data_IF_986420782888
#
_entry.id   IF_986420782888
#
_cell.length_a   1.000
_cell.length_b   1.000
_cell.length_c   1.000
_cell.angle_alpha   90.00
_cell.angle_beta   90.00
_cell.angle_gamma   90.00
#
_symmetry.space_group_name_H-M   'P 1'
#
loop_
_entity.id
_entity.type
_entity.pdbx_description
1 polymer ?
#
# COMPACT_ATOMS: atom_id res chain seq x y z
N UNK A 1 -30.40 -8.74 12.79
CA UNK A 1 -28.88 -9.39 12.46
C UNK A 1 -29.41 -9.79 10.73
N UNK A 2 -28.55 -9.75 9.95
CA UNK A 2 -29.22 -10.31 8.65
C UNK A 2 -29.12 -11.81 8.33
N UNK A 3 -28.53 -12.55 8.97
CA UNK A 3 -28.37 -13.94 9.11
C UNK A 3 -28.75 -14.72 9.95
N UNK A 4 -30.56 -15.59 10.27
CA UNK A 4 -30.37 -16.62 11.47
C UNK A 4 -29.71 -16.97 11.95
N UNK A 5 -29.58 -17.45 13.27
CA UNK A 5 -28.41 -18.90 13.63
C UNK A 5 -27.18 -18.78 13.68
N UNK A 6 -26.91 -17.91 13.66
CA UNK A 6 -25.17 -17.11 13.94
C UNK A 6 -25.01 -17.63 15.67
N UNK A 7 -23.95 -18.38 15.23
CA UNK A 7 -23.42 -18.50 16.82
C UNK A 7 -22.23 -17.01 17.61
N UNK A 8 -22.66 -17.05 18.98
CA UNK A 8 -22.45 -15.91 19.39
C UNK A 8 -20.74 -15.10 18.98
N UNK A 9 -19.66 -15.77 18.97
CA UNK A 9 -18.64 -15.92 18.05
C UNK A 9 -18.53 -15.31 17.11
N UNK A 10 -19.09 -16.01 16.04
CA UNK A 10 -19.80 -15.54 14.63
C UNK A 10 -20.11 -13.80 14.33
N UNK A 11 -20.93 -13.87 15.34
CA UNK A 11 -21.27 -12.56 15.67
C UNK A 11 -20.38 -11.70 15.91
N UNK A 12 -19.71 -11.82 16.77
CA UNK A 12 -18.56 -10.96 17.42
C UNK A 12 -17.50 -10.63 16.67
N UNK A 13 -16.57 -11.75 15.95
CA UNK A 13 -15.26 -11.94 14.86
C UNK A 13 -16.01 -11.35 14.08
N UNK A 14 -17.41 -10.94 12.81
CA UNK A 14 -17.48 -10.82 11.89
C UNK A 14 -16.67 -9.69 11.50
N UNK A 15 -15.78 -9.86 10.19
CA UNK A 15 -16.02 -8.72 9.65
C UNK A 15 -16.61 -7.71 8.16
N UNK A 16 -17.86 -7.59 8.30
CA UNK A 16 -18.94 -7.78 7.55
C UNK A 16 -18.24 -5.67 7.51
N UNK A 17 -18.03 -5.57 6.32
CA UNK A 17 -18.08 -3.86 6.32
C UNK A 17 -19.55 -2.80 6.51
N UNK A 18 -19.14 -1.62 6.30
CA UNK A 18 -19.64 -0.86 6.56
C UNK A 18 -20.38 -0.64 7.44
N UNK A 19 -19.74 -0.59 9.14
CA UNK A 19 -20.25 -1.02 10.64
C UNK A 19 -18.79 0.15 10.90
N UNK A 20 -19.46 0.97 12.02
CA UNK A 20 -19.35 1.65 12.40
C UNK A 20 -19.48 1.64 14.53
N UNK A 21 -18.38 1.73 15.21
CA UNK A 21 -18.61 2.05 16.18
C UNK A 21 -18.65 3.19 16.89
N UNK A 22 -19.25 3.86 18.03
CA UNK A 22 -19.12 4.90 18.79
C UNK A 22 -19.38 4.89 20.10
N UNK A 23 -18.42 5.56 20.90
CA UNK A 23 -19.31 6.70 22.19
C UNK A 23 -19.61 7.20 22.31
N UNK A 24 -20.92 7.58 23.00
CA UNK A 24 -21.81 8.72 23.00
C UNK A 24 -22.21 8.79 24.57
N UNK A 25 -22.26 10.15 25.03
CA UNK A 25 -22.64 10.40 26.43
C UNK A 25 -24.10 10.18 26.29
N UNK A 26 -24.67 9.55 27.46
CA UNK A 26 -26.63 8.94 27.29
C UNK A 26 -26.69 10.23 26.95
N UNK A 27 -26.64 11.73 27.65
CA UNK A 27 -27.76 12.58 26.87
C UNK A 27 -27.46 12.97 25.46
N UNK A 28 -26.43 12.30 24.61
CA UNK A 28 -26.46 12.72 23.66
C UNK A 28 -27.01 11.84 22.20
N UNK A 29 -27.78 10.78 23.11
CA UNK A 29 -28.05 9.23 22.22
C UNK A 29 -29.16 9.89 21.79
N UNK A 30 -30.38 10.44 22.10
CA UNK A 30 -31.72 10.40 20.92
C UNK A 30 -31.29 11.66 20.26
N UNK A 31 -30.37 12.46 20.36
CA UNK A 31 -30.16 13.42 19.73
C UNK A 31 -29.32 13.04 17.96
N UNK A 32 -28.27 11.68 18.61
CA UNK A 32 -27.68 11.54 17.86
C UNK A 32 -28.60 10.19 17.19
N UNK A 33 -29.64 9.35 17.64
CA UNK A 33 -30.86 8.57 16.94
C UNK A 33 -31.65 9.30 15.95
N UNK A 34 -31.66 10.96 15.75
CA UNK A 34 -32.49 11.67 15.21
C UNK A 34 -31.81 11.41 13.79
N UNK A 35 -30.53 11.86 14.18
CA UNK A 35 -29.21 12.53 12.63
C UNK A 35 -28.99 10.89 11.99
N UNK A 36 -29.01 9.72 12.97
CA UNK A 36 -29.01 8.60 11.94
C UNK A 36 -30.10 8.16 11.49
N UNK A 37 -31.76 8.37 11.89
CA UNK A 37 -32.76 8.12 11.42
C UNK A 37 -33.06 9.61 10.03
N UNK A 38 -32.43 10.48 10.18
CA UNK A 38 -32.87 11.30 9.15
C UNK A 38 -32.11 11.16 7.81
N UNK A 39 -30.98 9.93 8.00
CA UNK A 39 -30.27 9.69 7.23
C UNK A 39 -30.20 8.47 7.08
N UNK A 40 -31.14 7.67 7.20
CA UNK A 40 -31.72 6.46 6.93
C UNK A 40 -30.51 5.22 7.36
N UNK A 41 -29.99 5.90 8.40
CA UNK A 41 -28.99 4.66 9.04
C UNK A 41 -29.18 4.45 10.41
N UNK A 42 -28.86 2.60 10.63
CA UNK A 42 -29.73 2.17 11.17
C UNK A 42 -28.41 2.65 12.93
N UNK A 43 -29.13 2.64 13.62
CA UNK A 43 -28.74 2.86 15.16
C UNK A 43 -28.76 1.65 16.24
N UNK A 44 -27.83 1.26 16.94
CA UNK A 44 -28.36 0.18 17.81
C UNK A 44 -27.37 0.28 18.77
N UNK A 45 -27.88 0.44 20.10
CA UNK A 45 -26.91 0.45 21.36
C UNK A 45 -26.49 -0.90 21.83
N UNK A 46 -25.31 -1.15 21.74
CA UNK A 46 -24.22 -2.25 21.65
C UNK A 46 -23.95 -2.88 23.10
N UNK A 47 -24.07 -1.95 23.91
CA UNK A 47 -23.76 -1.65 25.54
C UNK A 47 -23.29 -0.70 25.94
N UNK A 48 -22.70 -0.18 27.23
CA UNK A 48 -21.95 0.59 28.26
C UNK A 48 -20.63 0.33 29.07
N UNK A 49 -19.93 1.32 28.99
CA UNK A 49 -18.67 1.23 29.68
C UNK A 49 -19.10 0.87 31.52
N UNK A 50 -18.09 -0.01 31.78
CA UNK A 50 -18.07 -0.10 33.17
C UNK A 50 -16.37 -0.21 33.74
N UNK A 51 -16.42 -0.24 34.87
CA UNK A 51 -14.89 0.23 35.76
C UNK A 51 -14.69 -1.05 36.18
N UNK A 52 -14.84 -1.96 35.85
CA UNK A 52 -14.54 -3.72 35.99
C UNK A 52 -13.21 -4.29 34.91
N UNK A 53 -12.79 -3.26 34.28
CA UNK A 53 -11.67 -3.52 33.15
C UNK A 53 -11.90 -5.27 32.44
N UNK A 54 -13.05 -5.26 32.46
CA UNK A 54 -13.29 -6.43 31.95
C UNK A 54 -14.45 -6.14 30.52
N UNK A 55 -14.00 -7.46 29.14
CA UNK A 55 -15.34 -6.75 28.20
C UNK A 55 -15.73 -8.50 28.34
N UNK A 56 -17.13 -7.51 28.84
CA UNK A 56 -18.49 -9.02 28.92
C UNK A 56 -19.49 -8.42 27.85
N UNK A 57 -19.84 -10.29 27.66
CA UNK A 57 -20.40 -10.21 26.16
C UNK A 57 -21.76 -11.05 26.77
N UNK A 58 -23.34 -10.68 26.48
CA UNK A 58 -23.92 -11.11 26.47
C UNK A 58 -24.87 -11.23 25.48
N UNK A 59 -25.47 -12.55 25.54
CA UNK A 59 -26.62 -12.72 24.91
C UNK A 59 -27.82 -13.43 25.18
N UNK A 60 -29.33 -12.92 25.41
CA UNK A 60 -30.49 -13.73 25.39
C UNK A 60 -30.30 -13.86 26.79
N UNK A 61 -29.47 -12.80 27.84
CA UNK A 61 -29.45 -12.74 29.09
C UNK A 61 -28.17 -13.52 29.78
N UNK A 62 -27.83 -14.59 29.12
CA UNK A 62 -26.20 -14.92 29.72
C UNK A 62 -25.08 -14.46 29.20
N UNK A 63 -24.39 -14.89 29.89
CA UNK A 63 -23.02 -14.57 29.07
C UNK A 63 -22.31 -15.36 28.69
N UNK A 64 -21.62 -15.24 27.07
CA UNK A 64 -21.18 -15.54 26.20
C UNK A 64 -19.65 -15.97 26.19
N UNK A 65 -19.31 -14.62 26.79
CA UNK A 65 -17.64 -14.25 26.46
C UNK A 65 -17.19 -13.25 27.72
N UNK A 66 -16.49 -13.73 28.28
CA UNK A 66 -15.41 -12.92 29.22
C UNK A 66 -14.02 -12.46 28.80
N UNK A 67 -13.45 -11.41 28.96
CA UNK A 67 -12.42 -11.07 28.58
C UNK A 67 -11.74 -9.65 29.81
N UNK A 68 -10.39 -10.48 29.94
CA UNK A 68 -9.64 -9.95 30.67
C UNK A 68 -9.42 -8.47 30.03
N UNK A 69 -9.56 -6.60 29.97
CA UNK A 69 -8.87 -6.12 29.03
C UNK A 69 -7.38 -6.23 29.33
N UNK A 70 -6.60 -5.97 30.52
CA UNK A 70 -5.69 -6.27 30.56
C UNK A 70 -4.62 -7.23 29.96
N UNK A 71 -5.44 -8.72 29.91
CA UNK A 71 -4.85 -9.77 28.86
C UNK A 71 -4.93 -9.38 27.27
N UNK A 72 -6.23 -8.70 26.92
CA UNK A 72 -6.28 -8.44 25.57
C UNK A 72 -5.18 -7.33 25.05
N UNK A 73 -5.53 -6.61 26.16
CA UNK A 73 -4.13 -5.27 25.20
C UNK A 73 -2.44 -5.86 25.41
N UNK A 74 -2.01 -6.46 26.89
CA UNK A 74 -0.73 -6.34 27.11
C UNK A 74 -0.62 -7.66 27.65
N UNK A 75 -1.03 -8.57 27.20
CA UNK A 75 -1.42 -10.46 27.00
C UNK A 75 -0.26 -10.67 25.91
N UNK A 76 -0.32 -10.40 24.99
CA UNK A 76 0.72 -11.09 23.93
C UNK A 76 2.25 -10.27 24.09
N UNK A 77 2.89 -11.34 24.05
CA UNK A 77 4.38 -11.19 24.65
C UNK A 77 4.99 -10.01 23.12
N UNK A 78 5.84 -9.87 23.28
CA UNK A 78 6.72 -8.99 22.31
C UNK A 78 8.01 -9.98 22.02
N UNK A 79 7.77 -10.36 20.56
CA UNK A 79 8.68 -11.16 20.20
C UNK A 79 10.36 -10.59 19.65
N UNK A 80 11.20 -11.64 20.02
CA UNK A 80 12.92 -11.25 19.45
C UNK A 80 12.90 -12.24 18.69
N UNK A 81 13.62 -11.47 17.54
CA UNK A 81 14.02 -12.23 16.03
C UNK A 81 15.36 -11.99 15.60
N UNK A 82 15.46 -13.07 15.12
CA UNK A 82 17.10 -12.39 14.40
C UNK A 82 17.11 -12.09 12.97
N UNK A 83 17.61 -11.31 12.71
CA UNK A 83 17.42 -10.82 11.29
C UNK A 83 19.33 -10.93 10.28
N UNK A 84 19.24 -12.05 9.08
CA UNK A 84 19.77 -11.57 8.65
C UNK A 84 20.08 -10.42 7.82
N UNK A 85 20.99 -8.99 7.85
CA UNK A 85 20.98 -8.26 6.84
C UNK A 85 21.77 -8.59 6.09
N UNK A 86 21.05 -7.83 4.82
CA UNK A 86 21.83 -8.00 3.65
C UNK A 86 23.12 -7.29 3.47
N UNK A 87 23.98 -7.68 2.86
CA UNK A 87 25.07 -7.14 2.70
C UNK A 87 24.76 -5.42 2.15
N UNK A 88 25.20 -4.16 2.68
CA UNK A 88 25.05 -3.14 1.96
C UNK A 88 26.20 -3.03 0.69
N UNK A 89 25.05 -3.38 -0.33
CA UNK A 89 25.85 -3.35 -1.55
C UNK A 89 26.02 -1.80 -1.55
N UNK A 90 27.33 -1.88 -1.64
CA UNK A 90 27.57 -0.06 -2.23
C UNK A 90 26.32 0.24 -3.61
N UNK A 91 26.22 1.23 -3.71
CA UNK A 91 25.53 1.00 -5.22
C UNK A 91 26.42 0.85 -6.13
N UNK A 92 26.79 -0.37 -6.60
CA UNK A 92 27.51 -1.03 -7.61
C UNK A 92 26.81 -0.17 -8.53
N UNK A 93 27.32 0.73 -9.20
CA UNK A 93 26.97 1.66 -10.52
C UNK A 93 26.63 0.47 -11.48
N UNK A 94 24.94 0.07 -11.24
CA UNK A 94 23.91 -0.62 -12.19
C UNK A 94 24.70 -1.64 -12.71
N UNK A 95 25.47 -2.56 -12.23
CA UNK A 95 26.72 -3.58 -13.01
C UNK A 95 26.75 -2.88 -14.21
N UNK A 96 27.50 -2.15 -14.78
CA UNK A 96 27.25 -1.57 -16.19
C UNK A 96 26.23 -2.48 -16.76
N UNK A 97 25.38 -1.59 -17.21
CA UNK A 97 24.44 -1.68 -18.27
C UNK A 97 25.05 -2.26 -19.27
N UNK A 98 25.42 -3.78 -19.67
CA UNK A 98 26.50 -4.30 -20.67
C UNK A 98 26.43 -3.16 -21.79
N UNK A 99 27.84 -2.23 -21.56
CA UNK A 99 27.20 -1.10 -22.44
C UNK A 99 26.80 -1.73 -23.84
N UNK A 100 25.77 -1.61 -24.25
CA UNK A 100 25.36 -1.78 -25.44
C UNK A 100 26.25 -1.34 -26.80
N UNK A 101 27.11 -1.73 -27.49
CA UNK A 101 27.54 -0.79 -28.45
C UNK A 101 26.82 0.20 -29.27
N UNK A 102 27.67 1.23 -28.97
CA UNK A 102 26.80 2.11 -29.61
C UNK A 102 25.98 1.60 -31.09
N UNK A 103 26.52 1.01 -31.70
CA UNK A 103 26.28 0.61 -32.62
C UNK A 103 25.06 -0.47 -33.05
N UNK A 104 24.46 -0.99 -31.47
CA UNK A 104 24.08 -1.91 -31.36
C UNK A 104 22.48 -1.26 -30.71
N UNK A 105 22.56 -0.41 -30.37
CA UNK A 105 21.39 0.53 -29.65
C UNK A 105 20.67 1.52 -30.60
N UNK A 106 19.36 1.53 -30.93
CA UNK A 106 18.48 1.38 -31.88
C UNK A 106 17.32 2.41 -30.67
N UNK A 107 17.94 3.79 -30.45
CA UNK A 107 16.92 4.71 -29.74
C UNK A 107 15.56 4.56 -29.84
N UNK A 108 15.23 4.61 -31.25
CA UNK A 108 13.63 5.08 -32.07
C UNK A 108 13.24 3.71 -31.74
N UNK A 109 13.54 2.03 -31.65
CA UNK A 109 12.78 0.89 -31.04
C UNK A 109 13.13 0.71 -29.52
N UNK A 110 14.32 1.59 -28.76
CA UNK A 110 14.67 1.31 -27.26
C UNK A 110 13.77 2.11 -26.44
N UNK A 111 13.08 3.39 -27.25
CA UNK A 111 12.12 4.64 -26.83
C UNK A 111 10.55 3.99 -26.76
N UNK A 112 10.18 3.48 -28.11
CA UNK A 112 8.90 3.00 -28.28
C UNK A 112 8.79 1.81 -27.42
N UNK A 113 9.42 0.93 -26.68
CA UNK A 113 9.84 -0.22 -25.92
C UNK A 113 9.13 0.35 -24.69
N UNK A 114 9.81 1.15 -24.38
CA UNK A 114 9.55 1.98 -23.28
C UNK A 114 8.58 2.77 -22.96
N UNK A 115 7.87 3.27 -24.07
CA UNK A 115 6.55 4.05 -23.61
C UNK A 115 5.34 2.62 -24.16
N UNK A 116 5.44 1.31 -24.36
CA UNK A 116 4.98 0.43 -24.18
C UNK A 116 5.09 -0.59 -23.49
N UNK A 117 6.10 -0.36 -22.39
CA UNK A 117 5.98 -1.19 -20.96
C UNK A 117 5.13 -1.06 -20.52
N UNK A 118 4.74 -1.85 -19.37
CA UNK A 118 3.66 -1.88 -18.70
C UNK A 118 3.49 -0.36 -17.54
N UNK A 119 4.78 -0.36 -16.78
CA UNK A 119 4.70 0.62 -15.71
C UNK A 119 5.07 1.89 -16.46
N UNK A 120 5.55 2.01 -17.62
CA UNK A 120 5.48 3.46 -18.18
C UNK A 120 4.50 3.87 -18.63
N UNK A 121 4.01 3.12 -19.40
CA UNK A 121 2.35 3.45 -20.70
C UNK A 121 1.64 4.32 -20.07
N UNK A 122 0.70 5.25 -20.87
CA UNK A 122 -0.41 5.86 -20.20
C UNK A 122 -1.16 4.97 -19.17
N UNK A 123 -1.78 5.20 -18.02
CA UNK A 123 -2.48 4.74 -17.54
C UNK A 123 -3.98 5.18 -17.51
N UNK A 124 -4.47 5.93 -18.94
CA UNK A 124 -5.77 6.52 -19.06
C UNK A 124 -6.65 5.55 -18.53
N UNK A 125 -6.40 4.30 -19.26
CA UNK A 125 -7.45 3.00 -18.91
C UNK A 125 -8.20 2.68 -17.70
N UNK A 126 -7.06 2.70 -16.75
CA UNK A 126 -7.74 2.84 -15.18
C UNK A 126 -8.65 4.36 -14.89
N UNK A 127 -7.84 5.21 -14.90
CA UNK A 127 -7.84 6.61 -14.39
C UNK A 127 -9.52 6.78 -14.69
N UNK A 128 -10.10 7.06 -16.03
CA UNK A 128 -10.86 7.44 -16.31
C UNK A 128 -12.25 6.46 -16.15
N UNK A 129 -12.37 5.34 -15.81
CA UNK A 129 -12.95 4.63 -15.12
C UNK A 129 -13.33 5.10 -14.08
N UNK A 130 -12.77 6.35 -13.05
CA UNK A 130 -13.36 6.74 -11.38
C UNK A 130 -13.53 8.20 -11.76
N UNK A 131 -14.54 8.35 -10.92
CA UNK A 131 -14.65 10.31 -10.86
C UNK A 131 -13.52 10.55 -9.75
N UNK A 132 -13.47 11.87 -10.43
CA UNK A 132 -12.16 12.50 -9.84
C UNK A 132 -12.43 14.09 -9.80
N UNK A 133 -13.87 14.59 -9.72
CA UNK A 133 -14.58 15.87 -9.69
C UNK A 133 -15.63 15.73 -8.65
N UNK A 134 -16.22 14.86 -8.59
CA UNK A 134 -17.11 15.13 -7.20
C UNK A 134 -17.00 16.19 -5.68
N UNK A 135 -17.82 16.90 -5.78
CA UNK A 135 -17.59 18.10 -4.66
C UNK A 135 -16.73 19.19 -5.16
N UNK A 136 -16.44 19.08 -6.32
CA UNK A 136 -15.43 20.56 -7.19
C UNK A 136 -14.15 20.75 -6.55
N UNK A 137 -13.35 19.31 -5.60
CA UNK A 137 -12.36 19.88 -4.87
C UNK A 137 -11.04 19.85 -5.70
N UNK A 138 -11.11 18.88 -6.32
CA UNK A 138 -9.80 18.62 -7.38
C UNK A 138 -9.47 19.83 -8.65
N UNK A 139 -8.28 20.36 -7.90
CA UNK A 139 -7.47 21.43 -8.47
C UNK A 139 -6.56 21.34 -9.42
N UNK A 140 -5.59 19.93 -9.56
CA UNK A 140 -4.62 19.31 -10.02
C UNK A 140 -5.43 17.74 -10.05
N UNK A 141 -5.60 17.27 -11.54
CA UNK A 141 -6.24 16.00 -11.65
C UNK A 141 -5.26 15.14 -11.98
N UNK A 142 -5.46 13.74 -12.31
CA UNK A 142 -5.00 12.71 -12.61
C UNK A 142 -4.03 12.90 -13.93
N UNK A 143 -5.24 13.67 -14.86
CA UNK A 143 -5.32 13.94 -16.31
C UNK A 143 -4.72 15.50 -16.48
N UNK A 144 -4.18 16.13 -16.40
CA UNK A 144 -3.95 17.79 -17.49
C UNK A 144 -3.68 18.21 -18.78
N UNK A 145 -3.10 19.82 -18.92
CA UNK A 145 -3.01 19.88 -20.29
C UNK A 145 -4.46 20.30 -21.01
N UNK A 146 -3.84 21.02 -22.35
CA UNK A 146 -4.94 21.49 -22.67
C UNK A 146 -5.96 20.47 -23.36
N UNK A 147 -5.84 19.28 -23.64
CA UNK A 147 -6.36 18.33 -24.01
C UNK A 147 -6.93 16.97 -22.93
N UNK A 148 -6.29 17.16 -21.23
CA UNK A 148 -6.56 16.79 -20.44
C UNK A 148 -6.26 14.91 -20.83
N UNK A 149 -4.67 15.53 -21.24
CA UNK A 149 -4.18 13.73 -21.82
C UNK A 149 -2.75 13.19 -21.07
N UNK A 150 -2.35 14.52 -20.68
CA UNK A 150 -0.64 14.37 -20.00
C UNK A 150 -0.76 14.14 -18.42
N UNK A 151 -0.40 12.92 -17.86
CA UNK A 151 -0.15 12.67 -16.76
C UNK A 151 0.30 13.64 -15.45
N UNK A 152 -0.40 13.87 -14.01
CA UNK A 152 -0.14 14.86 -13.45
C UNK A 152 0.83 13.96 -12.22
N UNK A 153 1.95 14.23 -11.43
CA UNK A 153 2.78 14.12 -10.85
C UNK A 153 2.06 13.63 -9.30
N UNK A 154 0.98 14.63 -9.33
CA UNK A 154 0.40 14.12 -8.08
C UNK A 154 -0.95 14.79 -8.59
N UNK A 155 -1.75 14.21 -6.93
CA UNK A 155 -3.27 15.67 -7.01
C UNK A 155 -3.33 16.39 -6.20
N UNK A 156 -4.42 17.42 -6.48
CA UNK A 156 -3.73 18.77 -5.45
C UNK A 156 -5.69 18.62 -5.08
N UNK A 157 -6.33 18.53 -3.46
CA UNK A 157 -7.55 18.89 -3.69
C UNK A 157 -7.63 20.45 -2.52
N UNK A 158 -8.76 20.56 -2.81
CA UNK A 158 -9.28 21.93 -1.84
C UNK A 158 -10.12 21.65 -0.64
N UNK A 159 -10.34 20.67 0.50
CA UNK A 159 -11.24 20.55 1.17
C UNK A 159 -12.67 21.35 1.20
N UNK A 160 -12.40 22.96 0.77
CA UNK A 160 -13.56 23.52 0.97
C UNK A 160 -13.76 25.00 -0.45
N UNK A 161 -13.90 24.09 -1.63
CA UNK A 161 -13.88 25.48 -2.80
C UNK A 161 -14.80 25.84 -2.57
N UNK A 162 -14.09 27.49 -3.16
CA UNK A 162 -14.48 29.14 -3.18
C UNK A 162 -14.38 29.82 -1.66
N UNK A 163 -14.23 28.76 -0.40
CA UNK A 163 -13.79 29.74 0.81
C UNK A 163 -12.70 29.24 1.03
N UNK A 164 -11.59 28.42 0.57
CA UNK A 164 -10.28 28.42 0.94
C UNK A 164 -9.25 28.50 -0.32
N UNK A 165 -8.15 28.99 -0.14
CA UNK A 165 -7.36 28.65 -1.37
C UNK A 165 -6.27 27.65 -1.23
N UNK A 166 -6.31 26.83 -0.20
CA UNK A 166 -5.38 26.17 0.83
C UNK A 166 -6.22 24.80 0.29
N UNK A 167 -4.74 24.19 -0.66
CA UNK A 167 -4.96 22.33 -0.68
C UNK A 167 -4.12 21.28 -0.07
N UNK A 168 -4.22 20.27 -0.43
CA UNK A 168 -3.59 19.61 0.03
C UNK A 168 -2.75 18.81 -1.18
N UNK A 169 -1.83 18.23 -1.19
CA UNK A 169 -1.12 17.65 -2.46
C UNK A 169 -0.89 16.26 -1.79
N UNK A 170 -1.22 15.08 -2.24
CA UNK A 170 -1.65 13.45 -2.68
C UNK A 170 -0.52 13.53 -3.75
N UNK A 171 0.37 12.69 -3.06
CA UNK A 171 1.46 11.76 -4.20
C UNK A 171 1.77 10.66 -3.61
N UNK A 172 3.27 9.77 -4.17
CA UNK A 172 3.09 8.25 -4.08
C UNK A 172 4.49 8.15 -4.54
N UNK A 173 5.22 7.52 -4.45
CA UNK A 173 6.73 6.48 -4.90
C UNK A 173 6.57 5.38 -4.55
N UNK A 174 6.95 4.53 -5.40
CA UNK A 174 7.37 3.41 -5.12
C UNK A 174 7.83 2.60 -6.10
N UNK A 175 9.07 1.80 -5.97
CA UNK A 175 10.61 1.78 -6.64
C UNK A 175 10.72 0.57 -6.69
N UNK A 176 10.26 -1.02 -6.67
CA UNK A 176 10.59 -2.30 -6.44
C UNK A 176 11.39 -2.54 -7.21
N UNK A 177 12.02 -1.64 -8.22
CA UNK A 177 13.28 -1.79 -8.94
C UNK A 177 14.83 -1.85 -8.31
N UNK A 178 14.65 -1.58 -7.17
CA UNK A 178 15.34 -0.98 -6.27
C UNK A 178 15.33 -2.21 -4.82
N UNK A 179 14.69 -3.28 -5.33
CA UNK A 179 14.25 -4.38 -4.07
C UNK A 179 15.57 -5.47 -3.81
N UNK A 180 17.19 -5.77 -4.74
CA UNK A 180 17.87 -5.88 -3.84
C UNK A 180 18.71 -5.11 -2.90
N UNK A 181 18.35 -3.58 -3.31
CA UNK A 181 18.73 -2.72 -1.81
C UNK A 181 17.99 -2.14 -1.60
N UNK A 182 17.39 -2.98 -0.77
CA UNK A 182 16.62 -2.45 0.14
C UNK A 182 16.16 -1.13 0.74
N UNK A 183 17.42 -0.84 1.50
CA UNK A 183 17.97 0.81 2.12
C UNK A 183 17.55 1.81 0.85
N UNK A 184 18.05 1.62 -0.19
CA UNK A 184 18.24 2.61 -1.08
C UNK A 184 16.22 2.17 -1.62
N UNK A 185 16.01 1.34 -2.11
CA UNK A 185 14.52 1.47 -2.13
C UNK A 185 13.70 2.27 -1.74
N UNK A 186 13.81 2.09 -0.02
CA UNK A 186 13.00 3.13 0.90
C UNK A 186 13.69 4.37 0.42
N UNK A 187 14.47 4.68 0.26
CA UNK A 187 14.86 6.46 -0.26
C UNK A 187 14.26 6.96 -1.46
N UNK A 188 14.60 5.44 -2.43
CA UNK A 188 13.83 6.38 -3.43
C UNK A 188 12.58 6.02 -3.54
N UNK A 189 11.59 5.57 -2.94
CA UNK A 189 10.65 5.72 -3.28
C UNK A 189 10.15 7.42 -2.17
N UNK A 190 10.60 7.29 -0.77
CA UNK A 190 9.95 8.24 -0.38
C UNK A 190 10.27 9.91 -1.32
N UNK A 191 11.85 9.29 -1.91
CA UNK A 191 12.42 10.82 -2.77
C UNK A 191 11.27 11.10 -4.05
N UNK A 192 11.04 9.83 -4.96
CA UNK A 192 9.79 10.05 -5.53
C UNK A 192 8.63 10.39 -5.31
N UNK A 193 7.87 10.06 -3.89
CA UNK A 193 6.76 10.62 -3.29
C UNK A 193 7.07 12.33 -3.21
N UNK A 194 8.41 12.83 -2.43
CA UNK A 194 8.61 14.00 -1.78
C UNK A 194 8.33 14.97 -3.51
N UNK A 195 9.38 14.27 -4.05
CA UNK A 195 9.47 15.04 -5.24
C UNK A 195 7.96 15.16 -6.41
N UNK A 196 7.12 14.29 -6.03
CA UNK A 196 5.91 14.19 -6.91
C UNK A 196 4.95 15.35 -6.14
N UNK A 197 5.10 15.60 -4.69
CA UNK A 197 4.48 16.28 -4.13
C UNK A 197 4.79 17.98 -4.50
N UNK A 198 6.34 18.20 -4.64
CA UNK A 198 7.01 19.29 -4.46
C UNK A 198 6.41 20.07 -6.03
N UNK A 199 6.50 19.16 -7.35
CA UNK A 199 6.29 19.35 -8.75
C UNK A 199 4.65 19.90 -8.41
N UNK A 200 3.93 19.46 -8.05
CA UNK A 200 2.60 20.24 -8.04
C UNK A 200 2.30 21.69 -6.72
N UNK A 201 3.61 21.48 -6.44
CA UNK A 201 3.44 22.96 -5.72
C UNK A 201 3.27 22.76 -3.70
N UNK A 202 3.60 21.43 -3.58
CA UNK A 202 3.61 21.31 -2.09
C UNK A 202 4.67 21.96 -1.28
N UNK A 203 4.84 22.80 -0.19
CA UNK A 203 5.50 23.15 0.85
C UNK A 203 6.24 21.68 1.12
N UNK A 204 7.41 21.67 0.78
CA UNK A 204 8.51 20.35 1.53
C UNK A 204 8.40 20.66 3.10
N UNK A 205 8.37 21.58 3.78
CA UNK A 205 8.44 21.66 5.11
C UNK A 205 6.99 21.29 5.72
N UNK A 206 6.12 21.25 5.04
CA UNK A 206 4.87 20.48 5.29
C UNK A 206 4.40 19.53 4.43
N UNK A 207 5.18 18.42 4.19
CA UNK A 207 5.36 16.90 4.23
C UNK A 207 5.50 16.33 5.24
N UNK A 208 4.08 15.03 5.21
CA UNK A 208 3.83 14.45 6.38
C UNK A 208 3.85 13.19 5.18
N UNK A 209 4.40 11.91 5.25
CA UNK A 209 4.50 10.80 5.21
C UNK A 209 3.63 9.24 5.59
N UNK A 210 3.15 8.74 4.99
CA UNK A 210 3.08 7.31 5.68
C UNK A 210 3.32 6.47 4.84
N UNK A 211 3.47 5.17 5.18
CA UNK A 211 4.34 4.18 4.73
C UNK A 211 3.31 2.38 4.16
N UNK A 212 3.51 2.06 3.65
CA UNK A 212 2.84 0.53 3.11
C UNK A 212 3.96 -0.91 3.39
N UNK A 213 4.19 -1.49 4.03
CA UNK A 213 5.32 -2.15 4.12
C UNK A 213 3.90 -3.62 3.42
N UNK A 214 4.07 -4.21 2.07
CA UNK A 214 4.31 -5.33 1.63
C UNK A 214 5.67 -6.30 1.65
N UNK A 215 5.71 -6.90 2.78
CA UNK A 215 6.83 -8.60 2.63
C UNK A 215 6.60 -9.70 2.97
N UNK A 216 7.57 -10.14 2.53
CA UNK A 216 7.36 -11.82 2.54
C UNK A 216 7.44 -11.82 3.94
N UNK A 217 7.42 -13.71 4.57
CA UNK A 217 7.44 -14.03 5.96
C UNK A 217 8.63 -13.29 7.05
N UNK A 218 8.43 -12.72 7.66
CA UNK A 218 9.35 -11.82 8.81
C UNK A 218 10.05 -12.89 9.97
N UNK A 219 9.35 -14.25 9.54
CA UNK A 219 10.25 -15.53 10.52
C UNK A 219 11.35 -16.02 9.72
N UNK A 220 11.68 -15.70 8.92
CA UNK A 220 13.00 -16.17 7.93
C UNK A 220 14.03 -14.94 7.78
N UNK A 221 15.11 -15.19 8.90
CA UNK A 221 16.05 -14.21 8.75
C UNK A 221 16.25 -12.90 7.81
N UNK A 222 16.52 -13.73 6.45
CA UNK A 222 16.97 -13.21 5.54
C UNK A 222 15.92 -12.17 4.77
N UNK A 223 14.33 -12.63 4.73
CA UNK A 223 13.32 -11.61 5.05
C UNK A 223 12.92 -10.46 5.76
N UNK A 224 13.52 -10.57 7.43
CA UNK A 224 13.02 -10.18 7.55
C UNK A 224 14.54 -9.02 8.17
N UNK A 225 15.44 -9.51 7.32
CA UNK A 225 16.82 -8.11 7.36
C UNK A 225 16.05 -7.63 6.43
N UNK A 226 15.85 -8.27 5.26
CA UNK A 226 15.21 -6.44 4.27
C UNK A 226 14.34 -6.11 5.11
N UNK A 227 13.55 -6.25 5.45
CA UNK A 227 12.24 -5.06 5.64
C UNK A 227 12.90 -4.27 6.49
N UNK A 228 14.03 -5.23 7.86
CA UNK A 228 14.97 -4.60 8.76
C UNK A 228 15.94 -3.48 7.81
N UNK A 229 16.41 -3.34 6.92
CA UNK A 229 17.37 -2.30 5.92
C UNK A 229 16.15 -1.23 5.30
N UNK A 230 14.99 -1.81 5.21
CA UNK A 230 13.93 -0.83 4.27
C UNK A 230 13.21 0.08 5.38
N UNK A 231 13.38 -0.39 6.37
CA UNK A 231 12.86 0.60 7.93
C UNK A 231 14.04 1.63 8.06
N UNK A 232 15.01 0.86 7.88
CA UNK A 232 16.29 2.27 8.36
C UNK A 232 16.62 3.03 7.36
N UNK A 233 16.05 2.71 6.02
CA UNK A 233 15.99 3.43 4.70
C UNK A 233 15.07 4.38 4.74
N UNK A 234 13.55 4.58 5.72
CA UNK A 234 12.97 4.99 5.87
C UNK A 234 13.16 6.30 7.01
N UNK A 235 13.55 5.09 7.45
CA UNK A 235 13.92 6.08 8.98
C UNK A 235 15.18 7.49 8.58
N UNK A 236 16.22 7.15 7.93
CA UNK A 236 16.96 8.04 7.66
C UNK A 236 16.49 8.82 6.47
N UNK A 237 15.58 8.71 5.49
CA UNK A 237 15.13 9.56 4.84
C UNK A 237 14.02 10.46 5.30
N UNK A 238 13.31 10.02 6.18
CA UNK A 238 12.53 10.78 6.66
C UNK A 238 13.06 11.60 7.58
N UNK A 239 13.82 11.69 7.97
CA UNK A 239 15.27 12.42 9.22
C UNK A 239 15.29 13.50 7.92
N UNK A 240 15.93 13.17 6.85
CA UNK A 240 16.79 13.96 5.95
C UNK A 240 15.75 14.96 5.54
N UNK A 241 14.26 14.92 4.88
CA UNK A 241 13.62 15.28 4.54
C UNK A 241 12.34 16.35 5.69
N UNK A 242 12.93 15.87 6.84
CA UNK A 242 12.09 16.59 8.03
C UNK A 242 10.75 16.07 7.79
N UNK A 243 10.60 15.02 7.15
CA UNK A 243 9.23 14.35 6.94
C UNK A 243 8.78 13.65 7.51
N UNK A 244 7.87 13.57 9.02
CA UNK A 244 7.69 12.64 9.57
C UNK A 244 6.36 11.33 8.97
N UNK A 245 6.33 10.24 9.73
CA UNK A 245 5.33 9.52 9.55
C UNK A 245 4.45 9.61 10.16
N UNK A 246 2.99 9.96 9.81
CA UNK A 246 1.94 9.92 10.66
C UNK A 246 0.74 8.75 10.44
N UNK A 247 1.15 7.71 9.91
CA UNK A 247 0.16 6.49 9.79
C UNK A 247 0.82 5.41 8.96
N UNK A 248 0.83 4.31 9.03
CA UNK A 248 1.54 2.92 8.12
C UNK A 248 0.74 1.90 8.25
N UNK A 249 0.65 1.15 7.52
CA UNK A 249 0.46 -0.61 7.60
C UNK A 249 1.69 -1.40 6.80
N UNK A 250 1.24 -2.28 7.54
CA UNK A 250 2.40 -3.52 6.96
C UNK A 250 1.38 -4.68 6.59
N UNK A 251 1.61 -5.36 5.62
CA UNK A 251 1.01 -6.40 4.99
C UNK A 251 2.43 -7.92 4.91
N UNK A 252 2.40 -8.71 6.03
CA UNK A 252 3.22 -9.83 5.72
C UNK A 252 2.91 -10.95 5.83
N UNK A 253 3.91 -11.76 5.04
CA UNK A 253 3.39 -12.91 4.44
C UNK A 253 3.11 -13.33 3.16
N UNK A 254 3.41 -11.57 2.53
CA UNK A 254 3.33 -11.85 0.90
C UNK A 254 3.91 -12.64 0.28
N UNK A 255 3.86 -14.25 -0.01
CA UNK A 255 4.44 -14.92 -1.02
C UNK A 255 3.80 -16.20 -1.97
N UNK A 256 4.32 -16.19 -2.72
CA UNK A 256 3.41 -17.73 -3.42
C UNK A 256 4.73 -18.37 -4.26
N UNK A 257 3.83 -20.04 -3.79
CA UNK A 257 4.63 -21.01 -4.55
C UNK A 257 4.08 -21.22 -6.21
N UNK A 258 5.94 -21.26 -6.54
CA UNK A 258 5.16 -21.68 -8.07
C UNK A 258 4.94 -22.86 -8.38
N UNK A 259 4.77 -22.92 -9.72
CA UNK A 259 4.28 -24.44 -10.13
C UNK A 259 5.51 -25.33 -10.17
N UNK A 260 6.92 -25.14 -9.57
CA UNK A 260 7.76 -26.00 -9.33
C UNK A 260 8.33 -25.99 -8.30
N UNK A 261 6.94 -25.72 -7.02
CA UNK A 261 7.40 -25.45 -5.59
C UNK A 261 8.14 -24.37 -5.44
N UNK A 262 8.59 -23.60 -5.70
CA UNK A 262 9.51 -22.83 -5.25
C UNK A 262 8.72 -21.54 -4.45
N UNK A 263 9.36 -21.09 -3.51
CA UNK A 263 8.92 -19.78 -3.26
C UNK A 263 8.93 -18.05 -3.66
N UNK A 264 8.41 -17.21 -3.45
CA UNK A 264 8.80 -15.94 -3.90
C UNK A 264 8.27 -15.24 -2.83
N UNK A 265 8.85 -14.49 -2.43
CA UNK A 265 8.53 -13.14 -1.76
C UNK A 265 7.90 -12.06 -2.45
N UNK A 266 7.34 -11.06 -1.66
CA UNK A 266 6.87 -9.65 -2.36
C UNK A 266 7.59 -8.17 -1.27
N UNK A 267 8.46 -7.66 -1.95
CA UNK A 267 8.69 -7.34 -3.15
C UNK A 267 9.92 -8.33 -3.58
N UNK A 268 9.99 -9.01 -4.70
CA UNK A 268 10.64 -10.19 -5.09
C UNK A 268 12.16 -9.43 -5.42
N UNK A 269 12.96 -10.68 -4.76
CA UNK A 269 14.37 -10.47 -5.10
C UNK A 269 14.94 -10.87 -6.50
N UNK A 270 15.58 -9.67 -7.02
CA UNK A 270 16.33 -9.14 -7.99
C UNK A 270 16.93 -10.84 -8.48
N UNK A 271 17.25 -11.67 -7.86
CA UNK A 271 18.17 -12.58 -8.13
C UNK A 271 16.92 -13.70 -8.81
N UNK A 272 16.09 -13.53 -8.37
CA UNK A 272 14.60 -14.40 -9.09
C UNK A 272 14.13 -13.98 -10.50
N UNK A 273 13.83 -12.30 -10.49
CA UNK A 273 13.52 -12.18 -11.60
C UNK A 273 14.72 -12.56 -13.27
N UNK A 274 16.07 -12.31 -12.64
CA UNK A 274 17.03 -11.97 -13.73
C UNK A 274 17.16 -13.66 -14.19
N UNK A 275 16.30 -15.12 -12.99
CA UNK A 275 16.91 -16.57 -13.90
C UNK A 275 15.40 -16.43 -14.71
N UNK A 276 14.45 -15.71 -14.74
CA UNK A 276 13.35 -16.13 -15.79
C UNK A 276 13.40 -15.38 -17.33
N UNK A 277 14.31 -14.45 -17.19
CA UNK A 277 14.48 -13.87 -18.23
C UNK A 277 16.05 -14.05 -19.24
N UNK A 278 16.40 -15.31 -18.68
CA UNK A 278 17.44 -16.37 -19.03
C UNK A 278 16.77 -17.66 -20.01
N UNK A 279 16.10 -17.91 -19.14
CA UNK A 279 14.91 -19.00 -19.42
C UNK A 279 14.08 -18.87 -20.54
N UNK A 280 14.04 -17.72 -21.24
CA UNK A 280 12.93 -17.40 -22.11
C UNK A 280 13.55 -17.21 -23.35
N UNK A 281 14.30 -17.68 -23.52
CA UNK A 281 15.28 -17.39 -25.19
C UNK A 281 15.92 -18.45 -25.71
N UNK A 282 15.54 -19.22 -25.07
CA UNK A 282 16.11 -21.01 -25.83
C UNK A 282 14.60 -20.95 -26.84
N UNK A 283 14.97 -21.19 -28.71
CA UNK A 283 14.11 -22.00 -29.42
C UNK A 283 12.89 -21.69 -29.70
N UNK A 284 13.09 -21.02 -30.78
CA UNK A 284 12.28 -21.02 -32.17
C UNK A 284 13.19 -21.51 -32.68
N UNK A 285 13.18 -22.92 -33.21
CA UNK A 285 14.07 -23.42 -33.93
C UNK A 285 12.81 -23.70 -35.09
N UNK A 286 12.80 -23.80 -36.66
CA UNK A 286 12.52 -24.33 -37.58
C UNK A 286 11.48 -25.53 -37.24
N UNK A 287 10.30 -25.91 -37.91
CA UNK A 287 9.94 -26.93 -38.26
C UNK A 287 7.92 -26.30 -39.23
N UNK A 288 8.34 -26.10 -40.65
CA UNK A 288 7.87 -27.67 -40.88
C UNK A 288 6.88 -27.85 -41.95
N UNK A 289 6.51 -27.16 -42.76
CA UNK A 289 4.85 -26.58 -43.42
C UNK A 289 4.71 -28.48 -43.77
N UNK A 290 3.70 -29.23 -43.02
CA UNK A 290 3.89 -30.82 -43.60
C UNK A 290 1.78 -30.74 -43.24
N UNK A 291 1.65 -30.34 -44.53
CA UNK A 291 -0.72 -31.18 -44.76
C UNK A 291 -0.63 -32.28 -44.15
N UNK A 292 -1.59 -32.66 -43.94
CA UNK A 292 -2.67 -33.48 -44.43
C UNK A 292 -3.93 -33.28 -43.45
N UNK A 293 -5.45 -33.13 -43.91
CA UNK A 293 -6.39 -34.74 -44.90
C UNK A 293 -7.18 -35.28 -44.00
#
# INVERSE_FOLDING_TARGET
MKYPGLRPWEIWLSEAQERMVLSVPPQNLERLRELCAGQDVELVNLGHFTDSRRLVLTMHGETVGELDLEFLHEGIPQRVMQAEVPARVAPQHAAPLQARDEKDVDLELDLLNLLAHPNIRSKEDVIRVYDHEIKGGTRVKPLVGAANHGPSDAAVLIPNPGKSVKGIALSNGICPQFSAQPYAMAWAAIDEAVRNAVAVGADPDRIAILDNFCWGNPTIPDRLGTLLETSRGCYDAALAYGTPFVSGKDSLYNEYTDEDGNKHAIPGDSTHQRRRHRAGRTTHGDDGLQSCG
#
